data_IF_341301079296
#
_entry.id   IF_341301079296
#
_cell.length_a   1.000
_cell.length_b   1.000
_cell.length_c   1.000
_cell.angle_alpha   90.00
_cell.angle_beta   90.00
_cell.angle_gamma   90.00
#
_symmetry.space_group_name_H-M   'P 1'
#
loop_
_entity.id
_entity.type
_entity.pdbx_description
1 polymer ?
#
# COMPACT_ATOMS: atom_id res chain seq x y z
N UNK A 1 38.25 55.16 25.83
CA UNK A 1 38.45 53.70 26.41
C UNK A 1 36.69 53.40 24.84
N UNK A 2 37.53 52.81 23.56
CA UNK A 2 36.67 51.88 22.63
C UNK A 2 35.92 50.54 23.39
N UNK A 3 34.97 50.24 23.51
CA UNK A 3 34.38 48.92 23.75
C UNK A 3 33.89 48.56 22.63
N UNK A 4 34.90 47.63 22.29
CA UNK A 4 34.16 46.93 20.76
C UNK A 4 33.52 45.65 21.35
N UNK A 5 31.84 46.36 20.89
CA UNK A 5 31.14 45.11 21.10
C UNK A 5 31.38 43.49 19.94
N UNK A 6 31.47 42.56 21.06
CA UNK A 6 32.05 41.29 20.29
C UNK A 6 30.56 40.67 19.54
N UNK A 7 30.51 40.51 18.78
CA UNK A 7 29.13 39.93 17.69
C UNK A 7 29.12 38.94 17.05
N UNK A 8 30.24 38.20 17.58
CA UNK A 8 30.16 36.93 17.24
C UNK A 8 29.80 35.80 17.66
N UNK A 9 28.49 35.40 18.00
CA UNK A 9 28.02 34.15 17.89
C UNK A 9 26.52 34.23 17.88
N UNK A 10 26.19 34.43 16.42
CA UNK A 10 24.45 33.70 16.18
C UNK A 10 24.96 32.57 15.27
N UNK A 11 24.51 31.53 16.49
CA UNK A 11 24.89 30.37 16.11
C UNK A 11 23.50 29.50 15.13
N UNK A 12 23.49 29.88 14.35
CA UNK A 12 22.84 29.59 13.19
C UNK A 12 22.35 27.93 13.71
N UNK A 13 21.49 27.14 14.38
CA UNK A 13 20.87 26.09 14.93
C UNK A 13 19.97 26.12 13.63
N UNK A 14 20.29 25.14 12.43
CA UNK A 14 19.62 24.50 11.57
C UNK A 14 17.98 24.24 12.41
N UNK A 15 17.10 25.31 11.51
CA UNK A 15 16.15 24.49 12.23
C UNK A 15 15.58 23.23 12.13
N UNK A 16 15.64 22.19 13.54
CA UNK A 16 15.72 20.94 13.04
C UNK A 16 13.75 20.77 12.92
N UNK A 17 14.21 19.97 11.95
CA UNK A 17 12.94 19.66 11.04
C UNK A 17 11.75 19.01 11.97
N UNK A 18 10.63 19.24 12.60
CA UNK A 18 9.69 18.42 13.09
C UNK A 18 9.18 17.43 12.04
N UNK A 19 9.73 15.83 12.04
CA UNK A 19 9.41 14.66 11.11
C UNK A 19 8.47 13.90 11.77
N UNK A 20 8.09 14.52 12.66
CA UNK A 20 6.36 13.64 13.26
C UNK A 20 5.32 13.05 12.59
N UNK A 21 4.85 14.98 12.22
CA UNK A 21 3.72 14.92 11.10
C UNK A 21 4.00 14.21 9.99
N UNK A 22 5.44 13.97 9.31
CA UNK A 22 5.32 13.41 8.12
C UNK A 22 5.44 11.74 8.36
N UNK A 23 5.58 11.03 9.06
CA UNK A 23 5.77 9.74 9.07
C UNK A 23 4.39 9.49 10.41
N UNK A 24 3.25 10.46 10.80
CA UNK A 24 2.19 10.13 11.17
C UNK A 24 1.34 9.95 9.68
N UNK A 25 1.20 10.85 9.17
CA UNK A 25 0.78 10.69 7.76
C UNK A 25 0.94 9.52 6.86
N UNK A 26 2.34 9.18 7.22
CA UNK A 26 2.59 8.11 5.89
C UNK A 26 2.44 6.56 6.51
N UNK A 27 2.23 6.57 8.04
CA UNK A 27 1.76 5.49 8.31
C UNK A 27 0.69 5.60 8.72
N UNK A 28 -0.40 6.74 8.85
CA UNK A 28 -1.79 6.11 8.57
C UNK A 28 -2.00 5.87 6.66
N UNK A 29 -1.45 6.60 5.90
CA UNK A 29 -1.98 6.01 4.25
C UNK A 29 -1.18 4.56 4.26
N UNK A 30 -0.57 4.35 5.05
CA UNK A 30 0.26 2.47 4.92
C UNK A 30 -0.69 1.91 5.22
N UNK A 31 -1.09 2.46 6.42
CA UNK A 31 -2.45 1.04 7.51
C UNK A 31 -3.59 1.28 6.13
N UNK A 32 -3.83 2.35 5.86
CA UNK A 32 -4.82 2.21 4.86
C UNK A 32 -4.83 1.48 3.21
N UNK A 33 -3.48 1.37 2.80
CA UNK A 33 -2.86 0.21 1.85
C UNK A 33 -2.59 -0.57 2.33
N UNK A 34 -2.57 -1.40 3.31
CA UNK A 34 -2.38 -2.48 4.12
C UNK A 34 -3.85 -2.81 3.55
N UNK A 35 -4.94 -2.03 4.58
CA UNK A 35 -6.42 -2.71 3.63
C UNK A 35 -7.03 -2.64 2.06
N UNK A 36 -6.36 -2.15 1.25
CA UNK A 36 -6.45 -2.29 0.13
C UNK A 36 -5.80 -3.28 -0.54
N UNK A 37 -4.70 -3.66 0.24
CA UNK A 37 -3.80 -4.64 -0.31
C UNK A 37 -4.48 -6.08 -0.19
N UNK A 38 -4.61 -5.95 0.90
CA UNK A 38 -5.41 -7.13 1.50
C UNK A 38 -6.57 -8.02 0.42
N UNK A 39 -7.15 -6.53 0.38
CA UNK A 39 -8.48 -6.83 -0.71
C UNK A 39 -7.89 -7.54 -1.61
N UNK A 40 -6.98 -6.78 -2.46
CA UNK A 40 -6.68 -7.05 -3.82
C UNK A 40 -6.43 -8.50 -4.07
N UNK A 41 -5.09 -9.06 -3.17
CA UNK A 41 -4.57 -10.15 -3.25
C UNK A 41 -6.03 -11.09 -2.91
N UNK A 42 -6.58 -10.91 -1.67
CA UNK A 42 -7.77 -12.24 -1.33
C UNK A 42 -9.15 -12.00 -2.01
N UNK A 43 -9.07 -11.20 -3.44
CA UNK A 43 -10.19 -10.72 -4.28
C UNK A 43 -9.40 -11.80 -5.33
N UNK A 44 -7.99 -11.72 -6.08
CA UNK A 44 -7.75 -11.98 -6.95
C UNK A 44 -7.72 -14.08 -6.51
N UNK A 45 -7.27 -14.30 -5.30
CA UNK A 45 -7.42 -16.07 -4.99
C UNK A 45 -8.30 -16.20 -4.87
N UNK A 46 -9.48 -16.19 -4.36
CA UNK A 46 -10.75 -16.43 -4.65
C UNK A 46 -11.37 -16.46 -6.18
N UNK A 47 -11.01 -14.84 -7.26
CA UNK A 47 -10.89 -15.09 -8.53
C UNK A 47 -10.50 -16.05 -9.03
N UNK A 48 -9.68 -16.85 -9.14
CA UNK A 48 -8.65 -17.81 -9.62
C UNK A 48 -8.87 -19.23 -9.51
N UNK A 49 -9.92 -19.65 -8.69
CA UNK A 49 -10.33 -20.87 -8.39
C UNK A 49 -11.87 -21.16 -8.66
N UNK A 50 -11.72 -21.64 -9.57
CA UNK A 50 -12.95 -22.21 -10.33
C UNK A 50 -13.58 -22.69 -9.13
N UNK A 51 -13.18 -23.18 -8.31
CA UNK A 51 -14.26 -24.27 -6.87
C UNK A 51 -14.96 -23.51 -6.01
N UNK A 52 -14.43 -22.41 -5.84
CA UNK A 52 -14.68 -21.25 -4.97
C UNK A 52 -16.32 -20.81 -5.50
N UNK A 53 -17.25 -20.80 -6.56
CA UNK A 53 -17.84 -20.63 -6.75
C UNK A 53 -19.13 -21.80 -6.18
N UNK A 54 -18.76 -22.68 -5.93
CA UNK A 54 -19.43 -23.82 -5.51
C UNK A 54 -19.13 -24.31 -4.00
N UNK A 55 -18.00 -23.73 -3.67
CA UNK A 55 -17.72 -24.24 -1.98
C UNK A 55 -16.74 -22.68 -0.92
N UNK A 56 -16.93 -22.79 -0.22
CA UNK A 56 -16.44 -21.29 0.37
C UNK A 56 -15.57 -22.02 1.93
N UNK A 57 -15.77 -22.80 1.77
CA UNK A 57 -15.52 -23.53 2.91
C UNK A 57 -13.86 -24.44 2.70
N UNK A 58 -13.63 -24.35 1.56
CA UNK A 58 -11.99 -25.02 0.79
C UNK A 58 -10.79 -24.65 0.83
N UNK A 59 -10.61 -22.67 1.59
CA UNK A 59 -9.64 -22.28 1.84
C UNK A 59 -8.99 -22.83 3.28
N UNK A 60 -8.07 -23.10 3.40
CA UNK A 60 -7.15 -23.55 4.70
C UNK A 60 -7.36 -21.94 5.25
N UNK A 61 -7.86 -21.65 6.37
CA UNK A 61 -7.57 -20.38 6.72
C UNK A 61 -6.29 -19.42 7.23
N UNK A 62 -5.28 -20.48 6.84
CA UNK A 62 -4.11 -19.69 7.13
C UNK A 62 -3.75 -19.53 5.71
N UNK A 63 -3.91 -19.95 4.88
CA UNK A 63 -3.56 -19.49 3.66
C UNK A 63 -4.20 -18.38 3.06
N UNK A 64 -5.46 -17.97 3.40
CA UNK A 64 -6.03 -16.98 3.07
C UNK A 64 -5.66 -15.94 4.29
N UNK A 65 -5.40 -15.63 5.70
CA UNK A 65 -4.52 -15.27 6.77
C UNK A 65 -2.49 -14.68 5.96
N UNK A 66 -2.57 -15.88 5.10
CA UNK A 66 -0.84 -15.64 4.68
C UNK A 66 -0.99 -14.76 3.33
N UNK A 67 -1.92 -14.76 2.45
CA UNK A 67 -1.84 -13.88 1.27
C UNK A 67 -2.28 -12.45 1.55
N UNK A 68 -3.25 -12.51 2.42
CA UNK A 68 -3.87 -10.93 3.25
C UNK A 68 -2.42 -10.63 3.60
N UNK A 69 -1.53 -10.94 4.74
CA UNK A 69 -0.44 -10.13 5.01
C UNK A 69 0.34 -9.97 3.99
N UNK A 70 0.70 -10.81 2.82
CA UNK A 70 1.51 -10.40 1.59
C UNK A 70 1.24 -9.19 1.39
N UNK A 71 -0.59 -9.44 0.73
CA UNK A 71 -0.83 -8.03 0.35
C UNK A 71 -1.07 -6.85 0.91
N UNK A 72 -1.14 -6.90 2.03
CA UNK A 72 -1.17 -5.71 3.40
C UNK A 72 0.20 -5.13 3.41
N UNK A 73 1.11 -6.12 3.53
CA UNK A 73 2.37 -5.61 3.71
C UNK A 73 2.89 -5.02 2.54
N UNK A 74 2.80 -5.03 0.81
CA UNK A 74 3.18 -4.19 -0.07
C UNK A 74 2.06 -3.35 -0.38
N UNK A 75 0.95 -3.56 -0.02
CA UNK A 75 -0.03 -2.32 0.02
C UNK A 75 0.56 -1.09 0.89
N UNK A 76 0.93 -1.45 2.22
CA UNK A 76 1.15 -0.71 3.48
C UNK A 76 2.60 0.32 2.66
N UNK A 77 3.71 -0.35 2.57
CA UNK A 77 5.04 -0.28 1.74
C UNK A 77 4.61 0.86 0.47
N UNK A 78 4.01 0.43 -0.39
CA UNK A 78 3.22 1.32 -1.19
C UNK A 78 3.15 2.65 -1.26
N UNK A 79 1.90 2.39 -0.54
CA UNK A 79 1.31 3.88 0.25
C UNK A 79 1.69 4.60 1.18
N UNK A 80 2.82 4.21 2.04
CA UNK A 80 3.43 4.27 2.91
C UNK A 80 4.76 5.22 2.03
N UNK A 81 5.17 4.61 1.58
CA UNK A 81 5.86 5.85 0.67
C UNK A 81 5.73 6.66 -0.26
N UNK A 82 4.74 6.08 -0.93
CA UNK A 82 3.71 7.53 -1.38
C UNK A 82 3.76 9.03 -0.62
N UNK A 83 2.99 8.43 0.66
CA UNK A 83 2.78 9.49 1.88
C UNK A 83 3.73 10.11 2.30
N UNK A 84 5.16 9.57 2.61
CA UNK A 84 6.45 9.82 3.18
C UNK A 84 6.97 10.96 1.60
N UNK A 85 6.90 10.43 0.73
CA UNK A 85 7.28 11.09 -0.57
C UNK A 85 6.41 12.53 -0.65
N UNK A 86 5.53 12.07 -0.97
CA UNK A 86 4.14 13.47 -1.02
C UNK A 86 4.71 14.75 0.00
N UNK A 87 4.79 14.00 1.12
CA UNK A 87 5.18 15.14 2.63
C UNK A 87 6.47 15.61 3.17
N UNK A 88 7.52 14.77 1.61
CA UNK A 88 8.91 15.93 1.84
C UNK A 88 8.79 17.07 0.30
N UNK A 89 8.11 16.86 -0.11
CA UNK A 89 7.88 18.24 -1.53
C UNK A 89 8.02 19.22 -0.88
N UNK A 90 7.70 19.53 0.59
CA UNK A 90 7.53 21.22 1.26
C UNK A 90 8.76 21.31 1.57
N UNK A 91 9.63 21.04 0.82
CA UNK A 91 11.21 21.96 1.12
C UNK A 91 11.31 23.35 1.17
N UNK A 92 9.79 24.01 1.29
CA UNK A 92 9.27 25.20 1.21
C UNK A 92 9.60 25.34 3.22
N UNK A 93 9.80 24.62 3.63
CA UNK A 93 10.13 24.86 5.22
C UNK A 93 11.00 25.36 5.64
N UNK A 94 11.25 26.35 5.32
CA UNK A 94 12.26 27.40 6.05
C UNK A 94 11.48 28.69 6.33
N UNK A 95 10.07 28.66 5.81
CA UNK A 95 9.30 29.87 6.36
C UNK A 95 7.89 29.07 6.66
N UNK A 96 7.39 29.10 7.93
CA UNK A 96 6.03 29.11 8.62
C UNK A 96 4.68 29.21 7.18
N UNK A 97 4.82 28.52 6.47
CA UNK A 97 3.84 28.30 5.16
C UNK A 97 2.95 27.34 5.26
N UNK A 98 1.56 27.10 5.51
CA UNK A 98 0.94 25.85 6.03
C UNK A 98 0.66 25.39 4.79
N UNK A 99 1.24 23.64 4.89
CA UNK A 99 0.97 22.53 3.54
C UNK A 99 -0.65 23.33 3.27
N UNK A 100 -1.01 22.84 1.78
CA UNK A 100 -2.17 22.91 1.84
C UNK A 100 -2.72 21.50 0.96
N UNK A 101 -3.69 21.23 1.30
CA UNK A 101 -4.46 19.88 1.07
C UNK A 101 -3.90 19.46 -0.55
N UNK A 102 -3.77 18.37 -1.04
CA UNK A 102 -3.57 17.97 -2.48
C UNK A 102 -5.42 17.75 -3.13
N UNK A 103 -5.36 18.59 -4.38
CA UNK A 103 -6.99 18.23 -4.80
C UNK A 103 -6.87 17.05 -5.62
N UNK A 104 -8.16 16.33 -5.58
CA UNK A 104 -8.43 15.14 -5.92
C UNK A 104 -7.79 14.58 -6.87
N UNK A 105 -7.95 15.55 -8.32
CA UNK A 105 -6.84 15.31 -9.56
C UNK A 105 -5.24 14.65 -9.08
N UNK A 106 -4.92 15.32 -8.52
CA UNK A 106 -3.24 15.29 -7.99
C UNK A 106 -3.20 13.18 -7.40
N UNK A 107 -4.41 13.03 -6.21
CA UNK A 107 -4.77 11.87 -5.86
C UNK A 107 -5.05 10.55 -6.45
N UNK A 108 -6.17 11.21 -7.61
CA UNK A 108 -6.91 10.05 -8.42
C UNK A 108 -5.28 9.75 -9.48
N UNK A 109 -4.04 10.75 -10.17
CA UNK A 109 -2.47 10.19 -10.61
C UNK A 109 -2.05 9.11 -9.94
N UNK A 110 -1.73 9.64 -7.99
CA UNK A 110 -1.14 8.93 -7.22
C UNK A 110 -2.51 7.39 -7.08
N UNK A 111 -3.33 7.43 -6.75
CA UNK A 111 -4.23 6.25 -7.22
C UNK A 111 -3.66 5.08 -8.43
N UNK A 112 -3.47 5.90 -9.69
CA UNK A 112 -3.16 5.34 -10.58
C UNK A 112 -1.44 4.27 -10.41
N UNK A 113 -0.61 5.82 -10.03
CA UNK A 113 0.68 4.99 -9.46
C UNK A 113 0.45 3.40 -8.18
N UNK A 114 -0.20 3.73 -7.52
CA UNK A 114 -0.84 3.36 -6.76
C UNK A 114 -1.08 1.85 -7.06
N UNK A 115 -1.83 1.73 -7.76
CA UNK A 115 -2.77 0.64 -8.73
C UNK A 115 -1.30 -0.14 -9.62
N UNK A 116 -0.68 0.94 -10.50
CA UNK A 116 0.30 -0.10 -11.32
C UNK A 116 1.62 -0.42 -10.21
N UNK A 117 2.14 0.33 -9.34
CA UNK A 117 3.14 -0.42 -8.49
C UNK A 117 2.57 -1.11 -7.86
N UNK A 118 1.54 -1.45 -7.13
CA UNK A 118 0.94 -2.37 -6.33
C UNK A 118 1.16 -3.99 -6.99
N UNK A 119 0.66 -3.89 -8.16
CA UNK A 119 0.33 -4.86 -9.27
C UNK A 119 1.70 -5.14 -9.38
N UNK A 120 2.53 -4.51 -9.83
CA UNK A 120 3.69 -5.15 -10.16
C UNK A 120 4.72 -6.01 -9.12
N UNK A 121 4.55 -5.18 -8.23
CA UNK A 121 4.80 -5.52 -6.88
C UNK A 121 4.62 -6.84 -6.17
N UNK A 122 3.40 -7.02 -6.35
CA UNK A 122 2.64 -8.01 -5.62
C UNK A 122 2.82 -9.32 -6.45
N UNK A 123 3.17 -9.17 -7.91
CA UNK A 123 3.20 -10.37 -8.62
C UNK A 123 4.68 -10.53 -9.10
N UNK A 124 5.56 -9.36 -9.00
CA UNK A 124 6.62 -9.38 -9.37
C UNK A 124 7.88 -9.95 -8.65
N UNK A 125 7.19 -9.48 -7.07
CA UNK A 125 8.05 -9.73 -5.94
C UNK A 125 7.74 -10.62 -4.31
N UNK A 126 6.82 -9.48 -3.95
CA UNK A 126 6.21 -10.09 -2.90
C UNK A 126 5.37 -11.49 -2.20
N UNK A 127 4.63 -11.81 -3.92
CA UNK A 127 4.09 -12.91 -3.96
C UNK A 127 5.08 -14.42 -4.27
N UNK A 128 5.81 -14.33 -4.89
CA UNK A 128 7.10 -15.28 -5.33
C UNK A 128 7.90 -15.56 -4.40
N UNK A 129 8.38 -14.49 -3.67
CA UNK A 129 9.07 -14.22 -2.30
C UNK A 129 8.61 -14.94 -1.38
N UNK A 130 7.56 -14.93 -0.97
CA UNK A 130 6.73 -15.14 -0.17
C UNK A 130 6.44 -16.70 -0.04
N UNK A 131 6.49 -17.21 -1.27
CA UNK A 131 5.93 -18.71 -1.66
C UNK A 131 7.21 -19.42 -1.53
N UNK A 132 7.89 -19.24 -1.71
CA UNK A 132 9.78 -19.54 -1.14
C UNK A 132 10.23 -19.60 -0.12
N UNK A 133 9.65 -18.65 0.66
CA UNK A 133 9.65 -18.48 2.30
C UNK A 133 8.96 -19.42 3.14
N UNK A 134 7.94 -19.82 2.37
CA UNK A 134 6.53 -20.89 2.98
C UNK A 134 7.16 -21.88 2.92
N UNK A 135 7.68 -22.14 1.76
CA UNK A 135 8.35 -23.74 1.10
C UNK A 135 9.44 -23.75 2.05
N UNK A 136 10.18 -22.86 2.75
CA UNK A 136 11.05 -23.10 3.86
C UNK A 136 10.72 -23.68 5.05
N UNK A 137 10.03 -22.89 5.48
CA UNK A 137 8.83 -23.00 6.60
C UNK A 137 8.60 -24.24 6.51
N UNK A 138 7.52 -24.57 5.72
CA UNK A 138 7.08 -25.53 5.87
C UNK A 138 8.07 -27.07 5.86
N UNK A 139 9.27 -26.67 5.21
CA UNK A 139 10.15 -28.25 5.08
C UNK A 139 10.12 -28.61 3.75
N UNK A 140 9.22 -27.82 2.76
CA UNK A 140 9.62 -28.33 1.58
C UNK A 140 10.46 -28.28 1.17
N UNK A 141 11.40 -27.34 1.12
CA UNK A 141 13.22 -27.20 0.62
C UNK A 141 13.84 -26.86 1.44
N UNK A 142 15.60 -27.81 2.05
CA UNK A 142 16.53 -26.96 2.41
C UNK A 142 16.90 -25.62 2.16
N UNK A 143 17.63 -25.17 3.54
CA UNK A 143 17.53 -23.77 3.56
C UNK A 143 18.49 -23.26 2.12
N UNK A 144 19.37 -24.34 1.55
CA UNK A 144 20.35 -24.00 0.29
C UNK A 144 19.72 -23.37 -0.89
N UNK A 145 18.45 -24.47 -1.33
CA UNK A 145 17.38 -24.52 -2.22
C UNK A 145 16.76 -22.77 -1.66
N UNK A 146 16.30 -22.65 -0.25
CA UNK A 146 15.68 -21.09 -0.29
C UNK A 146 16.28 -20.12 -0.73
N UNK A 147 17.75 -20.31 -0.22
CA UNK A 147 18.47 -18.95 -1.12
C UNK A 147 18.48 -18.85 -2.36
N UNK A 148 18.89 -20.09 -3.54
CA UNK A 148 18.78 -19.70 -4.77
C UNK A 148 17.32 -19.75 -5.14
N UNK A 149 16.45 -20.56 -4.55
CA UNK A 149 15.22 -19.78 -5.43
C UNK A 149 15.06 -18.15 -4.97
N UNK A 150 15.28 -17.66 -3.73
CA UNK A 150 15.18 -16.59 -3.37
C UNK A 150 15.77 -15.52 -4.21
N UNK A 151 17.08 -16.11 -4.95
CA UNK A 151 17.84 -15.17 -5.49
C UNK A 151 17.30 -15.50 -7.18
N UNK A 152 16.67 -16.42 -7.58
CA UNK A 152 15.84 -16.50 -8.49
C UNK A 152 14.45 -15.53 -8.65
N UNK A 153 14.34 -15.24 -7.63
CA UNK A 153 12.47 -14.53 -7.78
C UNK A 153 13.31 -12.91 -8.24
N UNK A 154 14.41 -12.99 -7.32
CA UNK A 154 14.69 -11.50 -6.91
C UNK A 154 15.53 -10.77 -8.91
N UNK A 155 16.01 -11.79 -9.09
CA UNK A 155 16.52 -11.45 -10.61
C UNK A 155 15.80 -11.92 -11.59
N UNK A 156 14.45 -12.68 -11.42
CA UNK A 156 13.03 -12.78 -12.75
C UNK A 156 12.57 -11.48 -12.29
N UNK A 157 12.64 -10.53 -11.47
CA UNK A 157 11.67 -9.46 -11.18
C UNK A 157 11.30 -8.74 -12.63
N UNK A 158 12.19 -8.29 -13.44
CA UNK A 158 11.55 -7.47 -14.46
C UNK A 158 10.87 -8.56 -15.32
N UNK A 159 10.72 -9.56 -15.22
CA UNK A 159 9.87 -10.28 -16.35
C UNK A 159 8.69 -10.83 -15.39
N UNK A 160 8.61 -11.23 -14.29
CA UNK A 160 7.76 -11.54 -13.03
C UNK A 160 6.60 -10.60 -13.24
N UNK A 161 6.97 -9.50 -13.13
CA UNK A 161 6.37 -7.84 -12.94
C UNK A 161 5.44 -7.66 -13.64
N UNK A 162 5.86 -8.23 -15.26
CA UNK A 162 5.17 -7.91 -16.55
C UNK A 162 3.98 -9.08 -16.58
N UNK A 163 4.52 -10.54 -16.16
CA UNK A 163 3.82 -11.49 -16.87
C UNK A 163 2.53 -12.06 -15.59
N UNK A 164 2.89 -11.61 -14.36
CA UNK A 164 2.84 -12.33 -12.92
C UNK A 164 2.02 -11.08 -12.78
N UNK A 165 1.98 -9.93 -12.70
CA UNK A 165 1.82 -8.39 -12.27
C UNK A 165 -0.05 -8.04 -12.95
N UNK A 166 0.33 -8.76 -14.37
CA UNK A 166 -0.75 -8.44 -15.03
C UNK A 166 -2.15 -8.93 -14.59
N UNK A 167 -2.00 -9.93 -13.72
CA UNK A 167 -3.24 -10.54 -13.09
C UNK A 167 -3.47 -9.90 -12.34
N UNK A 168 -2.47 -8.89 -11.40
CA UNK A 168 -3.38 -8.15 -10.02
C UNK A 168 -3.88 -6.78 -11.03
N UNK A 169 -3.61 -5.97 -12.30
CA UNK A 169 -3.96 -5.45 -12.44
C UNK A 169 -5.51 -5.18 -12.25
N UNK A 170 -6.27 -5.70 -13.03
CA UNK A 170 -7.60 -5.59 -12.63
C UNK A 170 -8.29 -5.34 -11.71
N UNK A 171 -8.18 -5.99 -10.29
CA UNK A 171 -8.49 -6.32 -9.05
C UNK A 171 -7.78 -4.85 -8.22
N UNK A 172 -6.28 -4.60 -8.93
CA UNK A 172 -5.77 -3.35 -8.14
C UNK A 172 -6.42 -2.14 -8.57
N UNK A 173 -7.27 -2.24 -10.19
CA UNK A 173 -7.30 -1.07 -10.24
C UNK A 173 -8.87 0.00 -9.67
N UNK A 174 -9.67 -0.94 -8.87
CA UNK A 174 -10.47 -0.56 -7.39
C UNK A 174 -9.73 -0.43 -6.09
N UNK A 175 -8.66 -0.38 -6.21
CA UNK A 175 -7.77 -0.72 -4.85
C UNK A 175 -7.03 0.96 -5.41
N UNK A 176 -6.72 1.31 -6.42
CA UNK A 176 -6.15 2.51 -6.92
C UNK A 176 -7.23 3.40 -6.59
N UNK A 177 -8.42 3.11 -7.42
CA UNK A 177 -9.69 4.06 -7.24
C UNK A 177 -10.15 4.41 -5.87
N UNK A 178 -9.99 3.72 -5.04
CA UNK A 178 -10.21 4.05 -3.38
C UNK A 178 -9.09 4.57 -2.76
N UNK A 179 -7.87 3.64 -2.79
CA UNK A 179 -6.80 4.75 -2.40
C UNK A 179 -7.10 6.12 -3.26
N UNK A 180 -6.89 7.07 -4.14
CA UNK A 180 -7.43 8.00 -4.42
C UNK A 180 -8.02 8.60 -3.36
N UNK A 181 -9.65 7.98 -3.43
CA UNK A 181 -10.43 8.95 -2.36
C UNK A 181 -9.96 9.20 -0.78
N UNK A 182 -9.74 7.52 -0.51
CA UNK A 182 -9.52 7.56 1.07
C UNK A 182 -8.01 8.51 0.79
N UNK A 183 -7.27 8.72 0.40
CA UNK A 183 -5.94 9.43 0.26
C UNK A 183 -6.50 10.91 0.24
N UNK A 184 -6.62 10.92 -0.11
CA UNK A 184 -7.21 12.63 -0.55
C UNK A 184 -8.37 12.98 1.01
N UNK A 185 -8.96 12.18 1.18
CA UNK A 185 -9.74 12.45 3.04
C UNK A 185 -8.77 12.67 3.94
N UNK A 186 -8.25 11.72 3.92
CA UNK A 186 -6.72 11.28 4.96
C UNK A 186 -6.16 12.85 5.37
N UNK A 187 -5.91 13.35 3.67
CA UNK A 187 -4.99 14.39 3.30
C UNK A 187 -5.94 15.90 3.78
N UNK A 188 -6.91 15.53 3.60
CA UNK A 188 -7.84 17.11 4.14
C UNK A 188 -7.94 17.30 5.70
N UNK A 189 -7.83 15.84 6.07
CA UNK A 189 -7.73 16.00 7.84
C UNK A 189 -6.68 16.46 8.42
N UNK A 190 -5.40 15.50 7.54
CA UNK A 190 -3.77 16.07 8.43
C UNK A 190 -3.87 17.29 8.65
N UNK A 191 -4.23 18.30 7.42
CA UNK A 191 -3.78 19.90 7.21
C UNK A 191 -5.14 20.73 7.67
N UNK A 192 -6.10 20.13 8.58
CA UNK A 192 -7.18 20.99 9.05
C UNK A 192 -6.30 21.97 10.29
N UNK A 193 -7.37 23.19 9.44
CA UNK A 193 -6.69 24.24 10.94
C UNK A 193 -7.32 23.88 11.97
N UNK A 194 -7.98 22.98 12.19
CA UNK A 194 -8.97 22.33 14.03
C UNK A 194 -7.06 21.66 14.34
N UNK A 195 -5.91 21.98 15.40
CA UNK A 195 -5.04 21.03 15.77
C UNK A 195 -5.60 19.85 16.51
N UNK A 196 -6.64 19.63 16.36
CA UNK A 196 -7.17 18.06 17.46
C UNK A 196 -7.31 17.42 15.75
N UNK A 197 -8.24 17.88 14.63
CA UNK A 197 -8.53 16.99 13.48
C UNK A 197 -7.31 16.60 12.66
N UNK A 198 -6.04 17.86 12.75
CA UNK A 198 -4.73 17.55 11.96
C UNK A 198 -3.77 16.62 13.04
N UNK A 199 -4.03 16.44 14.11
CA UNK A 199 -3.27 15.62 14.97
C UNK A 199 -3.98 14.18 14.80
N UNK A 200 -5.32 13.99 15.20
CA UNK A 200 -5.95 12.73 15.48
C UNK A 200 -6.55 12.19 13.98
N UNK A 201 -7.40 13.21 13.51
CA UNK A 201 -8.15 13.11 11.80
C UNK A 201 -7.62 11.72 11.16
N UNK A 202 -6.05 12.46 10.52
CA UNK A 202 -5.38 11.36 9.89
C UNK A 202 -5.28 10.01 9.85
N UNK A 203 -4.99 9.25 11.57
CA UNK A 203 -4.69 8.38 11.73
C UNK A 203 -6.48 7.32 12.12
N UNK A 204 -7.00 8.34 12.56
CA UNK A 204 -8.66 8.24 12.60
C UNK A 204 -9.25 7.66 11.68
N UNK A 205 -9.15 8.52 10.30
CA UNK A 205 -10.01 7.81 9.11
C UNK A 205 -9.20 7.20 8.09
N UNK A 206 -7.75 6.94 8.70
CA UNK A 206 -7.26 5.90 8.07
C UNK A 206 -7.65 4.51 8.56
N UNK A 207 -8.55 4.22 10.25
CA UNK A 207 -8.42 3.22 11.02
C UNK A 207 -9.87 2.41 10.30
N UNK A 208 -10.69 4.14 10.34
CA UNK A 208 -12.20 3.93 9.81
C UNK A 208 -12.07 3.49 8.21
N UNK A 209 -11.46 3.69 7.66
CA UNK A 209 -11.49 3.78 5.98
C UNK A 209 -11.33 1.98 5.76
N UNK A 210 -9.87 1.61 6.69
CA UNK A 210 -9.29 0.26 6.44
C UNK A 210 -10.56 -0.63 7.01
N UNK A 211 -11.12 -0.29 8.17
CA UNK A 211 -12.44 -1.18 8.48
C UNK A 211 -13.34 -1.07 7.58
N UNK A 212 -13.96 -0.15 6.83
CA UNK A 212 -14.84 -0.25 5.82
C UNK A 212 -14.43 -1.28 4.63
N UNK A 213 -12.97 -1.25 4.18
CA UNK A 213 -12.84 -2.26 3.36
C UNK A 213 -12.39 -3.40 3.99
N UNK A 214 -11.97 -4.01 5.01
CA UNK A 214 -11.82 -5.11 5.57
C UNK A 214 -13.05 -5.72 5.55
N UNK A 215 -14.63 -4.77 6.26
CA UNK A 215 -15.75 -5.47 6.70
C UNK A 215 -16.27 -5.77 4.64
N UNK A 216 -16.20 -5.25 3.61
CA UNK A 216 -16.50 -5.10 2.63
C UNK A 216 -16.33 -6.87 2.18
N UNK A 217 -14.92 -6.65 2.80
CA UNK A 217 -14.12 -7.72 2.02
C UNK A 217 -14.79 -9.16 2.64
N UNK A 218 -15.06 -9.04 3.88
CA UNK A 218 -15.30 -10.20 5.01
C UNK A 218 -16.72 -10.29 4.70
N UNK A 219 -17.76 -9.13 4.46
CA UNK A 219 -19.24 -9.28 3.91
C UNK A 219 -19.87 -9.47 3.13
N UNK A 220 -18.95 -9.17 1.69
CA UNK A 220 -19.15 -9.16 0.43
C UNK A 220 -18.98 -10.97 -0.07
N UNK A 221 -20.47 -11.70 -0.47
CA UNK A 221 -20.59 -13.10 -0.95
C UNK A 221 -19.51 -13.22 -1.95
N UNK A 222 -18.96 -14.28 -1.74
CA UNK A 222 -17.86 -14.99 -2.58
C UNK A 222 -17.96 -14.55 -4.24
N UNK A 223 -19.36 -14.82 -4.71
CA UNK A 223 -19.63 -14.54 -6.15
C UNK A 223 -19.23 -13.43 -6.53
N UNK A 224 -19.32 -12.53 -5.56
CA UNK A 224 -19.20 -10.77 -5.79
C UNK A 224 -17.36 -10.63 -5.96
N UNK A 225 -16.99 -11.28 -5.27
CA UNK A 225 -15.39 -11.03 -5.04
C UNK A 225 -14.71 -12.16 -6.21
N UNK A 226 -15.32 -13.33 -6.67
CA UNK A 226 -14.82 -13.55 -7.69
C UNK A 226 -15.04 -12.84 -8.57
N UNK A 227 -16.55 -12.51 -9.36
CA UNK A 227 -16.44 -11.13 -10.44
C UNK A 227 -15.47 -9.89 -10.27
N UNK A 228 -15.15 -9.65 -9.32
CA UNK A 228 -13.95 -8.82 -9.52
C UNK A 228 -12.35 -9.18 -9.63
N UNK A 229 -12.72 -10.36 -9.04
CA UNK A 229 -11.07 -11.34 -8.98
C UNK A 229 -11.15 -11.81 -10.73
N UNK A 230 -11.74 -12.19 -11.22
CA UNK A 230 -12.00 -13.05 -12.52
C UNK A 230 -11.87 -12.27 -13.42
N UNK A 231 -10.73 -11.71 -14.43
CA UNK A 231 -10.26 -11.20 -15.62
C UNK A 231 -10.31 -12.52 -16.61
N UNK A 232 -10.73 -13.77 -16.89
CA UNK A 232 -10.52 -14.78 -17.36
C UNK A 232 -11.41 -14.81 -18.32
N UNK A 233 -13.10 -14.74 -17.86
CA UNK A 233 -13.99 -14.30 -19.03
C UNK A 233 -14.09 -13.41 -19.88
N UNK A 234 -12.75 -12.70 -19.87
CA UNK A 234 -12.24 -12.00 -21.60
C UNK A 234 -11.51 -12.60 -22.10
N UNK A 235 -10.33 -13.54 -21.91
CA UNK A 235 -9.54 -14.18 -22.23
C UNK A 235 -9.83 -15.23 -23.04
N UNK A 236 -10.73 -16.06 -22.45
CA UNK A 236 -10.49 -17.50 -22.72
C UNK A 236 -12.07 -17.53 -23.86
N UNK A 237 -12.92 -16.04 -24.15
CA UNK A 237 -13.11 -15.59 -25.32
C UNK A 237 -12.65 -16.23 -26.86
N UNK A 238 -11.03 -16.15 -26.62
CA UNK A 238 -10.32 -16.09 -27.56
C UNK A 238 -9.48 -17.25 -27.95
N UNK A 239 -9.71 -18.41 -27.16
CA UNK A 239 -9.42 -19.76 -27.36
C UNK A 239 -10.51 -20.51 -28.17
#
# INVERSE_FOLDING_TARGET
MTTTADTSRVATASPQEDTKPRWRFAASLGLYGAALGAFVVVSNVVGLTSKFAVDADALPPEDVLYFTIVGGLTGFVVAGLTGYLINRSTRAFASSTPRHALGILPWAALGGVYWVSFSLLVGGITLPQANVVLAYVDGAIPFVDFVGFSLDTIFGVPFRMVSEGGRFMYTAIWAGLLFALGGWVIDRLAVSANAPAARYGSPLAAVLLSAIVITFLLLLPPTILWHIGNVTTATQLYR
#
